data_IF_821493167944
#
_entry.id   IF_821493167944
#
_cell.length_a   1.000
_cell.length_b   1.000
_cell.length_c   1.000
_cell.angle_alpha   90.00
_cell.angle_beta   90.00
_cell.angle_gamma   90.00
#
_symmetry.space_group_name_H-M   'P 1'
#
loop_
_entity.id
_entity.type
_entity.pdbx_description
1 polymer ?
#
# COMPACT_ATOMS: atom_id res chain seq x y z
N UNK A 1 -3.76 -3.37 38.00
CA UNK A 1 -3.46 -3.91 36.73
C UNK A 1 -3.70 -4.61 35.96
N UNK A 2 -3.71 -3.05 34.84
CA UNK A 2 -4.43 -2.81 33.81
C UNK A 2 -3.76 -4.11 32.57
N UNK A 3 -4.34 -4.48 31.51
CA UNK A 3 -4.56 -5.68 31.22
C UNK A 3 -2.76 -4.71 30.09
N UNK A 4 -2.30 -5.76 29.94
CA UNK A 4 -1.17 -5.48 28.72
C UNK A 4 -2.05 -5.67 27.45
N UNK A 5 -1.95 -4.40 26.74
CA UNK A 5 -2.56 -4.29 25.22
C UNK A 5 -1.37 -5.65 24.61
N UNK A 6 -2.12 -6.59 24.07
CA UNK A 6 -1.04 -7.06 22.66
C UNK A 6 -0.76 -6.28 21.55
N UNK A 7 -0.09 -5.92 21.32
CA UNK A 7 0.56 -5.11 20.01
C UNK A 7 0.36 -6.46 18.83
N UNK A 8 -0.60 -5.49 18.00
CA UNK A 8 -1.22 -6.46 16.53
C UNK A 8 0.09 -5.89 15.64
N UNK A 9 0.62 -4.74 16.18
CA UNK A 9 1.90 -4.14 14.80
C UNK A 9 3.01 -4.17 16.05
N UNK A 10 3.96 -3.94 14.82
CA UNK A 10 5.35 -3.95 15.14
C UNK A 10 5.82 -2.21 16.74
N UNK A 11 4.55 -1.87 16.41
CA UNK A 11 4.54 -0.85 17.82
C UNK A 11 3.57 -0.56 17.75
N UNK A 12 2.67 -1.33 18.92
CA UNK A 12 0.83 -1.21 19.37
C UNK A 12 0.50 -0.16 18.61
N UNK A 13 -1.31 -0.58 18.28
CA UNK A 13 -2.58 0.24 18.18
C UNK A 13 -3.47 0.03 19.43
N UNK A 14 -4.57 0.88 19.08
CA UNK A 14 -5.54 0.75 20.01
C UNK A 14 -6.94 0.84 19.11
N UNK A 15 -7.87 -0.47 19.38
CA UNK A 15 -9.16 -0.85 19.00
C UNK A 15 -10.24 -0.89 19.82
N UNK A 16 -11.07 -0.04 19.26
CA UNK A 16 -12.41 -0.08 19.95
C UNK A 16 -12.85 0.69 18.91
N UNK A 17 -14.36 0.48 17.94
CA UNK A 17 -15.09 1.30 17.25
C UNK A 17 -16.43 1.84 18.30
N UNK A 18 -16.72 2.94 18.58
CA UNK A 18 -18.02 3.54 18.97
C UNK A 18 -19.10 2.83 18.54
N UNK A 19 -19.28 2.80 17.08
CA UNK A 19 -20.37 2.44 16.74
C UNK A 19 -21.04 1.22 16.23
N UNK A 20 -22.24 1.14 16.42
CA UNK A 20 -23.61 0.09 16.00
C UNK A 20 -22.81 -0.94 14.59
N UNK A 21 -22.00 -2.28 14.89
CA UNK A 21 -21.73 -2.69 13.70
C UNK A 21 -22.77 -3.32 12.61
N UNK A 22 -24.29 -3.84 13.37
CA UNK A 22 -25.09 -3.73 12.48
C UNK A 22 -25.26 -2.98 11.35
N UNK A 23 -25.56 -1.46 11.80
CA UNK A 23 -25.75 -0.12 11.37
C UNK A 23 -24.91 -0.39 10.04
N UNK A 24 -23.37 -0.12 10.70
CA UNK A 24 -22.20 0.09 9.77
C UNK A 24 -22.06 -0.78 8.67
N UNK A 25 -22.12 -1.91 9.03
CA UNK A 25 -22.04 -3.17 7.62
C UNK A 25 -23.59 -2.83 6.78
N UNK A 26 -24.82 -2.37 7.48
CA UNK A 26 -26.05 -2.66 6.20
C UNK A 26 -25.66 -1.46 5.79
N UNK A 27 -25.00 0.05 6.20
CA UNK A 27 -25.15 1.03 5.40
C UNK A 27 -24.28 1.04 4.29
N UNK A 28 -22.85 0.13 5.05
CA UNK A 28 -21.87 0.33 3.71
C UNK A 28 -22.54 -1.03 2.15
N UNK A 29 -22.80 -1.72 2.34
CA UNK A 29 -23.77 -2.87 1.65
C UNK A 29 -24.51 -1.72 0.45
N UNK A 30 -25.86 -1.18 1.12
CA UNK A 30 -26.57 -0.45 0.98
C UNK A 30 -26.17 0.66 -0.04
N UNK A 31 -24.78 1.48 0.79
CA UNK A 31 -23.95 2.79 -0.33
C UNK A 31 -23.87 2.13 -1.85
N UNK A 32 -22.95 0.73 -1.76
CA UNK A 32 -22.40 0.18 -2.73
C UNK A 32 -23.43 -0.35 -3.59
N UNK A 33 -24.40 -0.87 -3.22
CA UNK A 33 -25.49 -1.09 -4.14
C UNK A 33 -25.94 -0.21 -4.62
N UNK A 34 -26.50 0.94 -3.72
CA UNK A 34 -26.98 2.14 -4.78
C UNK A 34 -25.92 2.67 -5.90
N UNK A 35 -24.86 2.94 -5.70
CA UNK A 35 -23.77 3.65 -6.26
C UNK A 35 -23.85 2.75 -7.11
N UNK A 36 -23.52 1.36 -7.37
CA UNK A 36 -23.86 0.09 -9.10
C UNK A 36 -25.13 0.87 -9.13
N UNK A 37 -26.56 0.77 -9.03
CA UNK A 37 -27.08 0.92 -9.41
C UNK A 37 -27.28 2.61 -10.31
N UNK A 38 -26.54 3.21 -9.45
CA UNK A 38 -26.33 4.70 -9.78
C UNK A 38 -25.46 5.02 -11.53
N UNK A 39 -24.49 3.79 -11.28
CA UNK A 39 -23.71 3.59 -12.75
C UNK A 39 -24.18 3.01 -13.30
N UNK A 40 -25.05 2.13 -13.14
CA UNK A 40 -25.74 1.07 -14.57
C UNK A 40 -26.83 2.43 -15.00
N UNK A 41 -27.14 3.38 -14.74
CA UNK A 41 -28.16 4.28 -14.76
C UNK A 41 -27.50 5.37 -15.68
N UNK A 42 -26.71 6.15 -15.16
CA UNK A 42 -26.08 7.29 -15.21
C UNK A 42 -24.53 7.06 -15.94
N UNK A 43 -23.83 5.88 -16.02
CA UNK A 43 -22.32 5.87 -16.56
C UNK A 43 -22.31 4.72 -17.61
N UNK A 44 -23.65 4.77 -18.64
CA UNK A 44 -23.49 3.69 -19.44
C UNK A 44 -22.42 3.47 -20.64
N UNK A 45 -21.35 4.44 -20.92
CA UNK A 45 -20.17 4.23 -21.81
C UNK A 45 -19.03 4.86 -20.87
N UNK A 46 -17.67 4.41 -20.96
CA UNK A 46 -16.22 5.02 -20.81
C UNK A 46 -16.41 6.58 -20.58
N UNK A 47 -16.09 7.14 -19.68
CA UNK A 47 -16.05 8.58 -19.63
C UNK A 47 -14.93 8.88 -18.59
N UNK A 48 -13.98 7.94 -18.55
CA UNK A 48 -12.33 8.11 -17.96
C UNK A 48 -11.05 8.12 -19.44
N UNK A 49 -11.05 9.64 -19.50
CA UNK A 49 -9.88 9.99 -20.73
C UNK A 49 -8.68 9.79 -19.76
N UNK A 50 -7.02 9.44 -20.65
CA UNK A 50 -6.44 9.56 -19.96
C UNK A 50 -5.75 11.01 -19.63
N UNK A 51 -6.14 11.43 -20.63
CA UNK A 51 -5.53 13.31 -21.05
C UNK A 51 -6.71 14.11 -20.38
N UNK A 52 -7.46 13.41 -19.93
CA UNK A 52 -8.57 14.71 -18.74
C UNK A 52 -7.69 15.14 -17.65
N UNK A 53 -8.32 15.87 -16.70
CA UNK A 53 -7.66 16.89 -15.92
C UNK A 53 -7.75 18.46 -16.21
N UNK A 54 -7.61 19.60 -15.11
CA UNK A 54 -7.53 20.19 -14.91
C UNK A 54 -6.16 21.00 -14.86
N UNK A 55 -5.35 21.70 -16.16
CA UNK A 55 -4.33 22.30 -15.68
C UNK A 55 -3.78 22.78 -14.76
N UNK A 56 -2.41 22.79 -13.81
CA UNK A 56 -1.93 23.56 -13.10
C UNK A 56 -1.63 24.42 -12.85
N UNK A 57 -1.84 25.65 -12.38
CA UNK A 57 -1.15 26.96 -12.78
C UNK A 57 0.11 26.88 -12.70
N UNK A 58 1.07 27.66 -13.82
CA UNK A 58 1.93 27.64 -14.38
C UNK A 58 2.86 27.49 -12.83
N UNK A 59 3.08 28.58 -12.10
CA UNK A 59 3.89 28.92 -10.90
C UNK A 59 4.09 27.19 -10.37
N UNK A 60 3.11 27.00 -9.96
CA UNK A 60 2.62 25.37 -8.95
C UNK A 60 3.13 23.92 -10.07
N UNK A 61 3.21 24.32 -11.47
CA UNK A 61 3.77 23.27 -12.51
C UNK A 61 5.28 23.37 -12.59
N UNK A 62 6.05 24.69 -12.60
CA UNK A 62 7.49 25.04 -12.52
C UNK A 62 7.72 24.77 -10.80
N UNK A 63 6.90 25.04 -9.54
CA UNK A 63 7.21 24.63 -8.32
C UNK A 63 8.05 23.21 -8.03
N UNK A 64 6.86 22.21 -8.77
CA UNK A 64 6.46 20.66 -8.63
C UNK A 64 7.96 20.21 -9.80
N UNK A 65 8.15 21.05 -10.63
CA UNK A 65 9.37 20.62 -11.87
C UNK A 65 10.27 20.87 -11.27
N UNK A 66 10.43 21.67 -9.91
CA UNK A 66 12.05 22.50 -9.81
C UNK A 66 12.96 21.65 -8.88
N UNK A 67 14.22 21.61 -9.87
CA UNK A 67 15.42 20.75 -9.13
C UNK A 67 15.44 20.80 -7.74
N UNK A 68 14.95 21.72 -7.37
CA UNK A 68 15.44 22.00 -5.72
C UNK A 68 14.29 21.11 -4.79
N UNK A 69 12.98 21.37 -5.26
CA UNK A 69 12.16 20.77 -4.73
C UNK A 69 12.46 19.29 -4.81
N UNK A 70 12.70 18.72 -5.64
CA UNK A 70 13.81 17.08 -5.84
C UNK A 70 15.01 17.05 -4.95
N UNK A 71 15.95 17.73 -5.85
CA UNK A 71 16.67 17.43 -5.14
C UNK A 71 16.84 17.70 -2.98
N UNK A 72 16.19 18.78 -2.33
CA UNK A 72 15.71 18.75 -1.26
C UNK A 72 15.12 17.58 -0.89
N UNK A 73 14.16 16.82 -1.39
CA UNK A 73 13.31 15.99 -1.56
C UNK A 73 14.83 14.46 -1.09
N UNK A 74 15.23 14.07 -2.22
CA UNK A 74 16.01 13.56 -2.60
C UNK A 74 17.41 13.40 -0.87
N UNK A 75 18.05 14.81 -0.76
CA UNK A 75 18.99 14.69 0.31
C UNK A 75 18.24 14.34 1.53
N UNK A 76 17.22 15.00 1.89
CA UNK A 76 16.53 14.51 3.06
C UNK A 76 15.87 12.70 3.23
N UNK A 77 15.65 12.26 2.09
CA UNK A 77 15.70 10.69 2.17
C UNK A 77 16.87 10.43 2.52
N UNK A 78 17.83 10.54 1.81
CA UNK A 78 19.40 10.00 2.03
C UNK A 78 19.75 10.35 3.47
N UNK A 79 19.43 11.67 3.67
CA UNK A 79 20.09 12.01 5.30
C UNK A 79 19.48 10.91 6.38
N UNK A 80 18.16 11.11 6.02
CA UNK A 80 17.17 9.71 6.78
C UNK A 80 17.96 8.35 6.78
N UNK A 81 18.28 7.93 5.57
CA UNK A 81 18.33 6.47 5.43
C UNK A 81 19.74 6.29 6.42
N UNK A 82 20.88 7.28 5.99
CA UNK A 82 21.98 6.94 6.62
C UNK A 82 21.96 7.32 8.18
N UNK A 83 20.99 8.04 8.38
CA UNK A 83 20.46 7.97 9.98
C UNK A 83 19.91 6.86 10.49
N UNK A 84 19.10 5.95 9.88
CA UNK A 84 18.26 4.26 9.91
C UNK A 84 19.58 3.61 9.82
N UNK A 85 20.52 3.87 8.75
CA UNK A 85 21.64 2.99 9.21
C UNK A 85 22.59 3.07 9.95
N UNK A 86 22.75 4.35 10.80
CA UNK A 86 23.67 4.03 11.75
C UNK A 86 22.67 3.74 12.96
N UNK A 87 21.53 4.18 13.34
CA UNK A 87 21.01 3.61 14.12
C UNK A 87 20.94 1.72 14.05
N UNK A 88 20.51 1.54 12.81
CA UNK A 88 20.93 0.05 12.83
C UNK A 88 22.13 -0.77 13.40
N UNK A 89 22.98 0.04 12.69
CA UNK A 89 24.84 -0.39 12.78
C UNK A 89 24.85 -0.54 14.80
N UNK A 90 24.85 1.10 14.82
CA UNK A 90 25.48 1.64 15.99
C UNK A 90 24.79 1.56 17.11
N UNK A 91 23.23 1.52 17.12
CA UNK A 91 22.22 1.81 18.29
C UNK A 91 22.00 0.54 18.88
N UNK A 92 21.71 1.00 20.24
CA UNK A 92 21.35 -0.16 21.00
C UNK A 92 19.96 -1.02 20.80
N UNK A 93 20.27 -2.06 20.78
CA UNK A 93 18.71 -3.19 20.78
C UNK A 93 17.88 -2.65 21.70
N UNK A 94 17.00 -1.71 21.54
CA UNK A 94 16.04 -1.59 22.18
C UNK A 94 14.48 -1.40 21.57
N UNK A 95 13.49 -0.96 22.51
CA UNK A 95 12.13 -0.39 22.02
C UNK A 95 12.17 1.52 21.92
N UNK A 96 13.28 2.32 21.93
CA UNK A 96 13.49 3.11 22.29
C UNK A 96 14.81 3.76 20.73
N UNK A 97 15.02 2.46 20.06
CA UNK A 97 16.08 2.57 19.14
C UNK A 97 14.58 3.65 17.69
N UNK A 98 15.17 3.99 16.71
CA UNK A 98 14.19 4.63 16.05
C UNK A 98 14.10 3.73 14.73
N UNK A 99 14.72 2.90 14.17
CA UNK A 99 14.91 2.22 12.79
C UNK A 99 13.75 1.60 12.69
N UNK A 100 13.04 0.60 13.75
CA UNK A 100 11.75 -0.03 13.62
C UNK A 100 10.46 0.87 13.21
N UNK A 101 10.74 1.92 14.01
CA UNK A 101 9.98 3.35 13.45
C UNK A 101 9.66 3.74 12.39
N UNK A 102 10.76 3.91 11.76
CA UNK A 102 11.38 4.54 10.34
C UNK A 102 10.77 3.71 9.59
N UNK A 103 11.32 2.07 9.81
CA UNK A 103 10.95 1.14 8.46
C UNK A 103 9.64 1.05 8.20
N UNK A 104 8.85 0.29 10.30
CA UNK A 104 6.94 0.06 9.43
C UNK A 104 6.66 1.14 9.74
N UNK A 105 6.45 2.39 10.09
CA UNK A 105 5.70 3.65 10.01
C UNK A 105 5.65 4.31 9.05
N UNK A 106 6.83 5.37 8.55
CA UNK A 106 7.19 5.95 7.78
C UNK A 106 7.77 5.66 6.28
N UNK A 107 8.34 4.75 6.52
CA UNK A 107 8.72 3.66 4.75
C UNK A 107 7.19 3.38 4.45
N UNK A 108 6.77 1.90 5.70
CA UNK A 108 5.59 1.81 4.94
C UNK A 108 4.26 2.31 4.70
N UNK A 109 4.34 3.22 5.89
CA UNK A 109 2.66 3.98 5.89
C UNK A 109 2.78 5.39 5.32
N UNK A 110 3.82 5.77 6.09
CA UNK A 110 4.20 7.46 5.70
C UNK A 110 4.54 7.40 4.25
N UNK A 111 5.02 6.73 3.63
CA UNK A 111 4.95 6.23 2.06
C UNK A 111 3.64 6.33 1.23
N UNK A 112 2.60 5.46 1.44
CA UNK A 112 1.51 5.20 0.87
C UNK A 112 0.69 6.37 0.99
N UNK A 113 0.89 7.23 1.75
CA UNK A 113 0.09 8.06 2.22
C UNK A 113 0.82 9.45 1.45
N UNK A 114 1.93 9.66 1.72
CA UNK A 114 2.70 10.53 0.73
C UNK A 114 2.10 10.18 -0.59
N UNK A 115 2.20 9.06 -1.02
CA UNK A 115 1.88 8.56 -2.61
C UNK A 115 0.88 9.08 -2.82
N UNK A 116 -0.01 8.27 -2.12
CA UNK A 116 -1.90 9.33 -1.96
C UNK A 116 -1.91 10.95 -2.21
N UNK A 117 -1.25 11.28 -1.88
CA UNK A 117 -1.28 12.96 -2.25
C UNK A 117 -0.38 13.10 -3.23
N UNK A 118 1.05 12.91 -3.54
CA UNK A 118 1.72 13.75 -4.36
C UNK A 118 1.56 12.48 -5.60
N UNK A 119 1.16 11.15 -5.63
CA UNK A 119 1.78 10.13 -6.80
C UNK A 119 3.02 9.67 -6.55
N UNK A 120 3.47 8.65 -7.34
CA UNK A 120 4.46 8.00 -7.00
C UNK A 120 5.96 8.29 -6.49
N UNK A 121 6.03 9.18 -5.58
CA UNK A 121 7.26 9.62 -4.53
C UNK A 121 8.16 9.08 -4.63
N UNK A 122 8.24 7.32 -4.66
CA UNK A 122 9.44 6.70 -3.99
C UNK A 122 10.25 6.60 -5.74
N UNK A 123 9.96 6.73 -6.54
CA UNK A 123 10.33 6.66 -8.07
C UNK A 123 11.53 7.81 -7.98
N UNK A 124 11.60 8.70 -6.78
CA UNK A 124 12.33 10.03 -7.11
C UNK A 124 13.14 9.65 -5.64
N UNK A 125 12.76 9.39 -5.08
CA UNK A 125 13.66 9.60 -3.39
C UNK A 125 13.65 8.36 -3.03
N UNK A 126 13.74 7.08 -3.63
CA UNK A 126 14.52 6.17 -3.33
C UNK A 126 15.99 5.70 -3.14
N UNK A 127 16.28 5.42 -1.91
CA UNK A 127 17.80 5.47 -1.69
C UNK A 127 18.65 4.32 -2.43
N UNK A 128 18.30 2.68 -2.43
CA UNK A 128 18.96 2.28 -2.89
C UNK A 128 18.99 2.14 -5.10
N UNK A 129 18.31 3.20 -5.39
CA UNK A 129 18.12 3.72 -6.58
C UNK A 129 19.08 5.19 -6.79
N UNK A 130 19.49 5.85 -5.90
CA UNK A 130 20.35 6.82 -5.74
C UNK A 130 22.07 6.08 -5.36
N UNK A 131 22.05 5.24 -4.48
CA UNK A 131 23.21 4.61 -4.25
C UNK A 131 23.92 3.70 -5.75
N UNK A 132 22.73 3.18 -6.82
CA UNK A 132 23.01 2.02 -7.80
C UNK A 132 23.87 3.35 -8.54
N UNK A 133 23.18 4.63 -8.57
CA UNK A 133 23.27 5.60 -9.82
C UNK A 133 24.81 6.14 -9.47
N UNK A 134 24.92 6.08 -8.06
CA UNK A 134 26.12 6.32 -7.39
C UNK A 134 27.39 5.86 -7.84
N UNK A 135 27.34 4.46 -7.60
CA UNK A 135 28.22 3.55 -7.46
C UNK A 135 28.50 3.32 -9.36
N UNK A 136 27.45 3.43 -10.27
CA UNK A 136 27.79 3.57 -11.77
C UNK A 136 28.53 4.89 -12.32
N UNK A 137 28.21 5.96 -12.00
CA UNK A 137 28.41 7.32 -11.71
C UNK A 137 29.89 6.87 -11.52
N UNK A 138 30.55 6.83 -10.46
CA UNK A 138 32.19 6.85 -9.71
C UNK A 138 32.60 5.45 -11.34
N UNK A 139 32.44 4.52 -11.01
CA UNK A 139 32.46 3.42 -12.23
C UNK A 139 32.53 3.99 -13.62
N UNK A 140 31.60 4.98 -13.76
CA UNK A 140 31.86 5.31 -15.47
C UNK A 140 31.10 4.53 -16.44
N UNK A 141 29.86 3.42 -15.68
CA UNK A 141 29.00 2.67 -16.02
C UNK A 141 27.42 3.45 -16.94
N UNK A 142 27.01 2.94 -17.68
CA UNK A 142 25.95 3.51 -18.23
C UNK A 142 24.76 2.66 -17.17
N UNK A 143 23.91 3.42 -16.25
CA UNK A 143 23.07 2.86 -15.14
C UNK A 143 21.66 2.59 -16.12
N UNK A 144 21.41 2.39 -17.40
CA UNK A 144 20.87 1.45 -18.00
C UNK A 144 21.07 0.77 -18.68
N UNK A 145 22.17 -0.36 -18.93
CA UNK A 145 22.96 -0.92 -19.31
C UNK A 145 22.54 -2.25 -18.43
N UNK A 146 21.94 -3.28 -19.19
CA UNK A 146 21.34 -4.36 -18.87
C UNK A 146 21.84 -5.82 -19.49
N UNK A 147 22.56 -6.68 -17.91
CA UNK A 147 23.44 -7.69 -18.29
C UNK A 147 22.33 -8.89 -19.15
N UNK A 148 21.03 -9.05 -18.61
CA UNK A 148 19.86 -9.66 -19.24
C UNK A 148 18.72 -9.02 -19.74
N UNK A 149 18.31 -9.67 -20.86
CA UNK A 149 17.34 -9.08 -21.59
C UNK A 149 16.14 -9.52 -21.03
N UNK A 150 15.42 -9.61 -19.50
CA UNK A 150 14.03 -10.04 -19.25
C UNK A 150 13.60 -9.17 -18.51
N UNK A 151 12.22 -9.44 -18.73
CA UNK A 151 11.08 -8.52 -17.55
C UNK A 151 10.46 -9.37 -16.67
N UNK A 152 11.01 -9.38 -15.62
CA UNK A 152 9.91 -10.22 -14.55
C UNK A 152 8.17 -9.42 -14.39
N UNK A 153 8.52 -8.11 -15.22
CA UNK A 153 6.97 -7.23 -14.83
C UNK A 153 6.67 -6.95 -13.05
N UNK A 154 5.86 -7.09 -12.71
CA UNK A 154 5.71 -6.61 -11.34
C UNK A 154 6.12 -7.82 -10.11
N UNK A 155 6.47 -8.89 -10.54
CA UNK A 155 6.09 -10.37 -9.54
C UNK A 155 7.58 -10.08 -8.82
N UNK A 156 8.25 -9.52 -8.91
CA UNK A 156 10.02 -9.49 -7.66
C UNK A 156 8.65 -8.10 -6.73
N UNK A 157 8.77 -7.70 -7.02
CA UNK A 157 7.86 -6.45 -6.43
C UNK A 157 6.90 -6.97 -5.60
N UNK A 158 5.88 -7.92 -5.86
CA UNK A 158 4.91 -8.52 -5.55
C UNK A 158 5.08 -9.49 -4.19
N UNK A 159 6.58 -10.37 -4.75
CA UNK A 159 7.09 -10.97 -3.32
C UNK A 159 7.74 -9.96 -2.84
N UNK A 160 8.31 -9.04 -2.64
CA UNK A 160 8.85 -8.20 -1.96
C UNK A 160 7.98 -7.28 -1.02
N UNK A 161 6.88 -7.29 -1.31
CA UNK A 161 5.56 -6.55 -0.89
C UNK A 161 5.17 -7.87 0.38
N UNK A 162 5.02 -8.91 -0.30
CA UNK A 162 4.75 -10.06 0.83
C UNK A 162 6.06 -10.91 1.60
N UNK A 163 7.57 -10.51 1.56
CA UNK A 163 8.35 -10.55 2.68
C UNK A 163 8.20 -9.32 3.49
N UNK A 164 8.07 -8.25 3.17
CA UNK A 164 7.84 -7.16 4.03
C UNK A 164 6.64 -7.40 4.58
N UNK A 165 5.35 -7.41 4.31
CA UNK A 165 4.14 -7.92 5.16
C UNK A 165 4.22 -9.53 6.10
N UNK A 166 5.12 -10.32 6.10
CA UNK A 166 5.62 -11.06 6.78
C UNK A 166 6.62 -10.63 7.57
N UNK A 167 7.29 -9.69 7.36
CA UNK A 167 8.01 -9.22 8.71
C UNK A 167 7.62 -8.72 9.41
N UNK A 168 6.62 -7.35 8.86
CA UNK A 168 6.10 -6.54 9.58
C UNK A 168 5.54 -7.29 10.85
N UNK A 169 4.49 -8.60 10.35
CA UNK A 169 3.21 -9.12 11.06
C UNK A 169 3.92 -10.64 11.60
N UNK A 170 4.78 -11.82 10.95
CA UNK A 170 5.11 -12.89 11.72
C UNK A 170 6.27 -12.50 11.75
N UNK A 171 7.60 -12.06 11.42
CA UNK A 171 9.15 -12.47 11.86
C UNK A 171 9.11 -12.85 13.38
N UNK A 172 9.42 -13.37 13.50
CA UNK A 172 9.79 -13.70 14.98
C UNK A 172 11.05 -12.39 15.14
N UNK A 173 10.62 -11.74 16.19
CA UNK A 173 11.70 -10.90 17.08
C UNK A 173 11.67 -9.46 15.74
N UNK A 174 10.69 -9.21 15.03
CA UNK A 174 10.87 -8.10 14.10
C UNK A 174 11.15 -6.85 14.28
N UNK A 175 11.17 -6.22 15.58
CA UNK A 175 11.51 -5.46 15.82
C UNK A 175 13.01 -4.73 16.44
N UNK A 176 13.95 -6.38 16.46
CA UNK A 176 15.14 -6.58 17.06
C UNK A 176 16.18 -6.18 15.72
N UNK A 177 17.40 -5.66 16.04
CA UNK A 177 17.97 -5.18 15.06
C UNK A 177 18.66 -6.24 15.05
N UNK A 178 19.47 -7.40 15.12
CA UNK A 178 19.55 -8.45 13.65
C UNK A 178 18.45 -8.48 12.94
N UNK A 179 17.06 -8.48 13.46
CA UNK A 179 16.47 -8.58 12.42
C UNK A 179 15.99 -7.76 11.20
N UNK A 180 16.50 -6.41 11.65
CA UNK A 180 16.05 -5.54 10.74
C UNK A 180 17.35 -5.21 9.93
N UNK A 181 18.54 -5.71 10.53
CA UNK A 181 19.46 -5.75 9.67
C UNK A 181 19.67 -6.25 8.67
N UNK A 182 19.64 -7.80 8.69
CA UNK A 182 19.71 -8.73 7.87
C UNK A 182 18.33 -8.43 6.69
N UNK A 183 17.09 -7.88 7.37
CA UNK A 183 15.98 -7.28 6.31
C UNK A 183 16.68 -6.24 5.14
N UNK A 184 16.99 -4.85 5.87
CA UNK A 184 17.49 -4.45 5.26
C UNK A 184 19.00 -4.69 4.16
N UNK A 185 19.97 -5.55 5.12
CA UNK A 185 20.91 -5.44 3.81
C UNK A 185 20.21 -6.34 2.55
N UNK A 186 19.37 -7.58 2.75
CA UNK A 186 18.97 -8.41 2.00
C UNK A 186 17.59 -7.31 0.97
N UNK A 187 17.33 -6.45 1.58
CA UNK A 187 16.58 -5.19 0.60
C UNK A 187 17.48 -4.47 -0.19
N UNK A 188 18.37 -3.93 0.16
CA UNK A 188 19.46 -2.97 -0.62
C UNK A 188 20.04 -4.33 -1.94
N UNK A 189 20.44 -5.69 -1.25
CA UNK A 189 21.39 -6.38 -2.24
C UNK A 189 20.14 -7.20 -3.44
N UNK A 190 19.48 -7.16 -2.68
CA UNK A 190 18.12 -7.89 -4.02
C UNK A 190 17.89 -6.65 -4.94
N UNK A 191 17.91 -5.35 -4.40
CA UNK A 191 17.51 -3.92 -5.25
C UNK A 191 18.82 -3.42 -6.02
N UNK A 192 19.76 -3.46 -5.19
CA UNK A 192 21.32 -3.68 -6.07
C UNK A 192 21.63 -4.42 -7.46
N UNK A 193 21.36 -5.70 -6.99
CA UNK A 193 21.74 -6.98 -7.81
C UNK A 193 20.83 -6.74 -9.01
N UNK A 194 19.39 -6.83 -8.50
CA UNK A 194 17.88 -6.69 -9.88
C UNK A 194 18.72 -5.59 -10.55
N UNK A 195 18.94 -4.17 -10.52
CA UNK A 195 19.29 -3.11 -10.93
C UNK A 195 20.38 -3.23 -11.86
N UNK A 196 21.89 -3.86 -11.31
CA UNK A 196 23.07 -4.40 -12.27
C UNK A 196 22.55 -5.37 -13.35
N UNK A 197 21.88 -6.14 -12.81
CA UNK A 197 21.13 -7.36 -14.09
C UNK A 197 20.31 -6.88 -15.26
N UNK A 198 19.58 -6.12 -14.46
CA UNK A 198 18.77 -5.52 -15.59
C UNK A 198 18.21 -3.89 -15.79
N UNK A 199 19.01 -3.16 -15.15
CA UNK A 199 19.32 -1.47 -15.63
C UNK A 199 18.43 -1.05 -14.80
N UNK A 200 18.10 0.16 -14.97
CA UNK A 200 17.33 1.07 -14.22
C UNK A 200 15.49 0.71 -14.09
N UNK A 201 15.26 0.11 -15.29
CA UNK A 201 14.40 -0.33 -14.99
C UNK A 201 13.64 -1.67 -14.47
N UNK A 202 14.53 -1.88 -13.48
CA UNK A 202 14.47 -3.27 -12.20
C UNK A 202 13.32 -2.29 -11.58
N UNK A 203 13.88 -0.94 -10.54
CA UNK A 203 13.00 -0.47 -9.99
C UNK A 203 11.50 -0.22 -10.33
N UNK A 204 11.06 -0.67 -11.80
CA UNK A 204 9.92 -0.02 -12.02
C UNK A 204 8.89 -0.78 -12.01
N UNK A 205 9.16 -2.33 -11.40
CA UNK A 205 8.21 -3.72 -11.18
C UNK A 205 9.20 -4.98 -10.21
N UNK A 206 10.40 -4.58 -9.74
CA UNK A 206 11.28 -5.56 -9.01
C UNK A 206 11.28 -4.85 -7.39
N UNK A 207 11.16 -3.73 -7.48
CA UNK A 207 11.32 -3.12 -5.87
C UNK A 207 10.16 -2.60 -5.63
N UNK A 208 9.75 -3.41 -4.29
CA UNK A 208 8.54 -3.65 -3.04
C UNK A 208 7.95 -1.93 -3.32
N UNK A 209 8.97 -1.29 -2.77
CA UNK A 209 7.96 0.08 -2.19
C UNK A 209 7.84 1.30 -3.62
N UNK A 210 8.48 0.90 -4.63
CA UNK A 210 8.01 1.27 -5.98
C UNK A 210 6.44 0.74 -6.38
N UNK A 211 6.46 -0.44 -6.67
CA UNK A 211 5.30 -1.06 -6.73
C UNK A 211 4.25 -0.39 -5.69
N UNK A 212 4.47 -0.55 -4.44
CA UNK A 212 3.47 0.32 -3.43
C UNK A 212 3.16 1.31 -3.99
N UNK A 213 4.51 2.12 -3.82
CA UNK A 213 4.23 3.84 -4.41
C UNK A 213 3.32 4.10 -5.52
N UNK A 214 3.69 3.16 -6.99
CA UNK A 214 3.26 3.55 -7.85
C UNK A 214 1.63 3.12 -8.06
N UNK A 215 1.13 2.06 -7.27
CA UNK A 215 -0.40 1.76 -7.43
C UNK A 215 -1.15 2.27 -6.04
N UNK A 216 -0.45 2.70 -5.41
CA UNK A 216 -1.34 3.91 -4.37
C UNK A 216 -1.30 5.26 -4.89
N UNK A 217 0.31 5.38 -5.74
CA UNK A 217 0.31 7.00 -6.54
C UNK A 217 -0.76 7.15 -7.48
N UNK A 218 -1.61 6.25 -8.23
CA UNK A 218 -2.21 6.30 -9.03
C UNK A 218 -3.54 6.46 -8.74
N UNK A 219 -4.07 7.09 -7.32
CA UNK A 219 -5.40 7.83 -6.69
C UNK A 219 -4.63 8.97 -6.44
N UNK A 220 -3.54 9.45 -6.65
CA UNK A 220 -3.48 11.25 -6.28
C UNK A 220 -3.79 11.89 -7.33
N UNK A 221 -4.63 13.16 -6.98
CA UNK A 221 -5.19 13.82 -7.45
C UNK A 221 -4.74 14.62 -8.46
N UNK A 222 -2.65 14.77 -7.96
CA UNK A 222 -1.83 14.94 -8.67
C UNK A 222 -1.48 14.30 -10.07
N UNK A 223 -1.63 14.44 -11.10
CA UNK A 223 -1.21 13.73 -11.93
C UNK A 223 -0.35 14.49 -13.11
N UNK A 224 0.25 13.60 -14.25
CA UNK A 224 0.44 14.13 -15.43
C UNK A 224 -0.28 13.52 -16.59
N UNK A 225 -0.49 14.47 -17.49
CA UNK A 225 -0.82 14.37 -19.03
C UNK A 225 -0.38 13.21 -19.77
N UNK A 226 -0.49 12.89 -20.72
CA UNK A 226 1.15 12.30 -22.26
C UNK A 226 1.82 13.32 -22.71
N UNK A 227 1.13 14.63 -22.55
CA UNK A 227 2.16 15.65 -23.00
C UNK A 227 3.34 16.19 -22.03
N UNK A 228 2.80 15.77 -20.70
CA UNK A 228 4.15 16.00 -19.40
C UNK A 228 3.07 17.02 -18.68
N UNK A 229 2.40 17.83 -19.27
CA UNK A 229 1.36 18.62 -18.33
C UNK A 229 1.51 18.14 -16.91
N UNK A 230 1.08 18.95 -16.04
CA UNK A 230 0.88 18.54 -14.75
C UNK A 230 -0.35 18.96 -14.49
N UNK A 231 -1.48 18.06 -14.04
CA UNK A 231 -3.17 18.62 -13.63
C UNK A 231 -3.27 17.92 -12.62
N UNK A 232 -4.61 17.99 -12.03
CA UNK A 232 -5.36 17.83 -11.04
C UNK A 232 -6.71 16.75 -11.72
N UNK A 233 -6.77 15.54 -10.90
CA UNK A 233 -7.78 14.73 -11.73
C UNK A 233 -8.69 14.23 -10.60
N UNK A 234 -9.35 13.25 -11.17
CA UNK A 234 -10.01 12.58 -9.91
C UNK A 234 -9.38 11.47 -9.63
N UNK A 235 -9.01 11.06 -8.36
CA UNK A 235 -8.51 9.42 -8.05
C UNK A 235 -9.11 8.13 -9.23
N UNK A 236 -9.65 8.17 -9.91
CA UNK A 236 -10.27 7.63 -10.66
C UNK A 236 -9.14 7.23 -12.08
N UNK A 237 -8.99 8.41 -12.73
CA UNK A 237 -8.40 8.61 -13.57
C UNK A 237 -6.86 8.03 -14.08
N UNK A 238 -6.51 8.21 -12.49
CA UNK A 238 -4.65 7.40 -12.62
C UNK A 238 -4.98 6.08 -12.72
N UNK A 239 -5.80 5.48 -11.97
CA UNK A 239 -5.55 4.37 -11.21
C UNK A 239 -6.00 3.05 -13.15
N UNK A 240 -7.06 3.84 -13.92
CA UNK A 240 -7.41 3.49 -15.14
C UNK A 240 -6.37 3.69 -15.90
N UNK A 241 -5.90 4.68 -15.31
CA UNK A 241 -4.31 4.80 -16.72
C UNK A 241 -3.23 3.87 -16.00
N UNK A 242 -3.01 2.73 -14.94
CA UNK A 242 -2.39 1.95 -15.01
C UNK A 242 -2.19 0.96 -16.18
N UNK A 243 -1.01 0.90 -16.60
CA UNK A 243 0.07 0.12 -17.60
C UNK A 243 -0.45 -1.95 -17.13
N UNK A 244 -0.86 -2.35 -17.45
CA UNK A 244 -1.31 -4.17 -17.13
C UNK A 244 0.07 -4.47 -17.44
N UNK A 245 0.92 -5.13 -16.47
CA UNK A 245 1.90 -5.90 -16.40
C UNK A 245 1.47 -7.43 -15.71
N UNK A 246 2.63 -7.77 -15.93
CA UNK A 246 2.71 -9.36 -15.35
C UNK A 246 2.98 -9.21 -13.86
N UNK A 247 2.18 -10.02 -12.97
CA UNK A 247 2.57 -9.38 -11.57
C UNK A 247 1.51 -8.48 -11.21
N UNK A 248 0.79 -7.49 -11.70
CA UNK A 248 0.29 -6.67 -11.37
C UNK A 248 -1.02 -7.70 -9.75
N UNK A 249 -1.60 -8.32 -11.20
CA UNK A 249 -3.10 -8.86 -9.76
C UNK A 249 -1.90 -9.75 -8.43
N UNK A 250 -1.04 -10.26 -8.65
CA UNK A 250 -0.28 -10.51 -7.68
C UNK A 250 0.05 -9.41 -6.54
N UNK A 251 0.77 -8.28 -7.01
CA UNK A 251 0.81 -7.16 -6.38
C UNK A 251 -0.61 -6.60 -5.18
N UNK A 252 -1.24 -6.29 -6.20
CA UNK A 252 -2.67 -5.84 -5.47
C UNK A 252 -3.35 -6.99 -4.80
N UNK A 253 -3.34 -8.24 -5.20
CA UNK A 253 -4.05 -9.09 -4.20
C UNK A 253 -2.96 -9.37 -2.66
N UNK A 254 -1.44 -9.09 -2.85
CA UNK A 254 -0.85 -8.93 -1.64
C UNK A 254 -0.98 -7.61 -1.01
N UNK A 255 -1.31 -6.51 -1.37
CA UNK A 255 -1.61 -5.45 -0.86
C UNK A 255 -3.06 -5.67 0.03
N UNK A 256 -3.67 -5.95 -0.66
CA UNK A 256 -5.25 -6.32 -0.05
C UNK A 256 -4.96 -7.64 1.03
N UNK A 257 -4.60 -8.74 0.65
CA UNK A 257 -4.78 -9.46 1.42
C UNK A 257 -3.23 -9.70 2.54
N UNK A 258 -2.64 -8.49 2.63
CA UNK A 258 -1.70 -8.95 3.76
C UNK A 258 -2.55 -7.69 5.04
N UNK A 259 -3.32 -7.01 4.65
CA UNK A 259 -3.98 -5.97 5.46
C UNK A 259 -5.71 -7.08 6.13
N UNK A 260 -6.40 -7.69 5.29
CA UNK A 260 -7.08 -8.48 5.48
C UNK A 260 -6.59 -9.59 6.29
N UNK A 261 -5.11 -10.18 6.24
CA UNK A 261 -4.67 -11.18 7.55
C UNK A 261 -4.06 -10.35 8.29
N UNK A 262 -3.93 -8.97 8.74
CA UNK A 262 -3.57 -7.81 9.72
C UNK A 262 -4.74 -8.41 10.60
N UNK A 263 -6.04 -7.75 9.98
CA UNK A 263 -7.33 -7.54 10.46
C UNK A 263 -7.76 -9.08 11.17
N UNK A 264 -7.62 -10.11 10.35
CA UNK A 264 -7.66 -11.68 10.80
C UNK A 264 -6.86 -12.21 12.04
N UNK A 265 -5.70 -11.89 12.34
CA UNK A 265 -4.96 -11.60 13.10
C UNK A 265 -4.62 -11.40 14.25
N UNK A 266 -5.59 -10.55 14.32
CA UNK A 266 -6.02 -9.86 16.10
C UNK A 266 -7.58 -10.43 16.53
N UNK A 267 -8.28 -11.12 15.71
CA UNK A 267 -9.14 -11.83 16.23
C UNK A 267 -8.68 -13.13 17.31
N UNK A 268 -9.78 -12.93 18.24
CA UNK A 268 -9.20 -13.91 19.19
C UNK A 268 -9.42 -15.28 18.80
N UNK A 269 -10.45 -15.89 18.26
CA UNK A 269 -10.86 -16.90 17.15
C UNK A 269 -9.44 -17.15 16.35
N UNK A 270 -8.88 -16.87 15.63
CA UNK A 270 -7.78 -16.61 15.24
C UNK A 270 -6.42 -16.63 15.84
N UNK A 271 -6.52 -16.27 16.87
CA UNK A 271 -5.43 -15.89 17.91
C UNK A 271 -4.85 -17.33 18.79
N UNK A 272 -6.36 -17.80 19.52
CA UNK A 272 -6.61 -18.95 19.72
C UNK A 272 -5.84 -20.31 18.97
N UNK A 273 -6.67 -20.50 17.83
CA UNK A 273 -6.48 -21.38 16.98
C UNK A 273 -4.38 -21.60 16.91
N UNK A 274 -3.53 -20.72 16.38
CA UNK A 274 -2.39 -20.73 16.48
C UNK A 274 -1.38 -20.95 17.79
N UNK A 275 -2.24 -20.71 18.59
CA UNK A 275 -1.54 -20.56 19.74
C UNK A 275 -2.06 -22.44 20.45
N UNK A 276 -3.14 -22.80 19.99
CA UNK A 276 -3.59 -24.01 20.44
C UNK A 276 -3.12 -25.37 19.51
N UNK A 277 -2.62 -24.83 18.10
CA UNK A 277 -2.48 -26.08 17.12
C UNK A 277 -0.73 -27.02 17.63
N UNK A 278 -0.44 -27.93 17.30
CA UNK A 278 0.51 -28.39 17.49
C UNK A 278 1.69 -28.82 16.78
N UNK A 279 1.37 -27.06 15.62
CA UNK A 279 2.51 -27.34 14.27
C UNK A 279 3.30 -25.84 14.60
N UNK A 280 3.88 -25.20 14.54
CA UNK A 280 4.47 -23.86 14.43
C UNK A 280 3.99 -22.11 13.78
N UNK A 281 3.54 -21.66 15.14
CA UNK A 281 3.02 -20.56 15.15
C UNK A 281 3.63 -19.81 13.61
N UNK A 282 4.54 -19.66 13.27
CA UNK A 282 5.24 -18.84 11.70
C UNK A 282 4.58 -19.37 10.95
N UNK A 283 4.72 -20.75 11.25
CA UNK A 283 4.06 -21.42 10.04
C UNK A 283 2.90 -21.12 9.74
N UNK A 284 1.84 -21.39 10.73
CA UNK A 284 0.30 -20.99 10.67
C UNK A 284 -0.42 -20.16 10.38
N UNK A 285 1.05 -18.86 10.71
CA UNK A 285 0.68 -17.66 10.16
C UNK A 285 0.89 -17.14 8.82
N UNK A 286 2.13 -17.85 8.18
CA UNK A 286 2.88 -17.83 6.96
C UNK A 286 1.23 -18.50 6.09
N UNK A 287 1.01 -19.54 6.26
CA UNK A 287 -0.31 -19.88 5.40
C UNK A 287 -1.11 -18.99 5.71
N UNK A 288 -1.28 -18.39 7.29
CA UNK A 288 -2.57 -17.13 7.17
C UNK A 288 -2.56 -16.17 5.78
N UNK A 289 -1.40 -15.57 6.34
CA UNK A 289 -1.19 -14.84 5.06
C UNK A 289 -1.07 -14.62 3.61
N UNK A 290 -0.31 -16.26 3.32
CA UNK A 290 -0.58 -16.56 2.01
C UNK A 290 -1.37 -17.05 1.61
N UNK A 291 -2.74 -17.55 2.38
CA UNK A 291 -3.88 -17.71 2.34
C UNK A 291 -4.93 -16.87 1.97
N UNK A 292 -4.81 -15.63 2.71
CA UNK A 292 -5.57 -14.51 2.64
C UNK A 292 -5.35 -13.96 0.97
N UNK A 293 -3.86 -13.75 0.49
CA UNK A 293 -3.13 -13.33 -0.36
C UNK A 293 -3.98 -14.22 -1.44
N UNK A 294 -3.57 -15.21 -1.79
CA UNK A 294 -4.71 -16.43 -2.36
C UNK A 294 -6.06 -16.06 -2.43
N UNK A 295 -7.13 -16.33 -1.79
CA UNK A 295 -8.36 -15.26 -1.57
C UNK A 295 -8.57 -14.47 -2.61
N UNK A 296 -7.87 -13.57 -2.34
CA UNK A 296 -8.28 -11.98 -2.96
C UNK A 296 -8.03 -12.39 -4.25
N UNK A 297 -6.79 -12.76 -4.64
CA UNK A 297 -6.38 -12.95 -5.89
C UNK A 297 -7.33 -14.32 -6.87
N UNK A 298 -7.88 -15.42 -6.33
CA UNK A 298 -8.81 -16.56 -6.56
C UNK A 298 -10.35 -15.89 -6.31
N UNK A 299 -10.63 -14.84 -5.97
CA UNK A 299 -11.78 -14.12 -5.89
C UNK A 299 -11.94 -13.06 -7.10
N UNK A 300 -11.21 -12.48 -7.03
CA UNK A 300 -10.99 -11.81 -8.22
C UNK A 300 -10.78 -12.39 -9.82
N UNK A 301 -10.28 -13.71 -10.03
CA UNK A 301 -9.93 -14.63 -11.03
C UNK A 301 -11.11 -14.83 -11.26
N UNK A 302 -12.29 -15.73 -10.21
CA UNK A 302 -13.54 -16.16 -10.17
C UNK A 302 -14.42 -15.47 -10.67
N UNK A 303 -14.57 -14.04 -10.09
CA UNK A 303 -15.61 -12.76 -10.28
C UNK A 303 -14.89 -12.59 -12.41
N UNK A 304 -13.92 -12.56 -12.56
CA UNK A 304 -13.80 -12.46 -13.51
C UNK A 304 -13.66 -13.27 -14.73
N UNK A 305 -13.80 -14.70 -14.39
CA UNK A 305 -14.18 -15.77 -14.75
C UNK A 305 -15.63 -15.84 -15.42
N UNK A 306 -16.83 -15.63 -13.70
CA UNK A 306 -17.90 -15.72 -14.22
C UNK A 306 -18.62 -14.35 -15.09
N UNK A 307 -17.33 -13.47 -15.43
CA UNK A 307 -17.87 -12.26 -16.24
C UNK A 307 -17.81 -12.52 -17.55
N UNK A 308 -16.42 -13.20 -17.78
CA UNK A 308 -15.97 -13.42 -19.03
C UNK A 308 -17.25 -14.56 -19.82
N UNK A 309 -17.69 -15.61 -18.70
CA UNK A 309 -18.44 -16.63 -19.40
C UNK A 309 -19.80 -15.76 -19.88
N UNK A 310 -20.61 -14.74 -19.07
CA UNK A 310 -21.90 -13.99 -18.82
C UNK A 310 -21.66 -13.51 -20.24
N UNK A 311 -20.09 -12.65 -20.56
CA UNK A 311 -20.00 -11.70 -21.56
C UNK A 311 -19.85 -12.68 -23.03
N UNK A 312 -19.30 -13.96 -23.06
CA UNK A 312 -19.46 -14.66 -23.91
C UNK A 312 -17.93 -14.25 -24.61
N UNK A 313 -16.77 -14.08 -23.58
CA UNK A 313 -15.54 -13.75 -24.15
C UNK A 313 -14.64 -14.46 -23.16
N UNK A 314 -12.95 -14.68 -24.06
CA UNK A 314 -12.05 -15.30 -23.43
C UNK A 314 -11.79 -14.74 -22.15
N UNK A 315 -11.67 -15.77 -21.15
CA UNK A 315 -11.08 -15.58 -19.89
C UNK A 315 -9.75 -14.72 -19.73
N UNK A 316 -8.80 -15.49 -20.74
CA UNK A 316 -7.31 -14.93 -20.42
C UNK A 316 -6.90 -13.44 -20.48
N UNK A 317 -6.45 -12.65 -19.71
CA UNK A 317 -6.03 -11.43 -19.22
C UNK A 317 -6.95 -10.62 -18.47
N UNK A 318 -8.18 -11.27 -18.81
CA UNK A 318 -9.65 -10.54 -18.05
C UNK A 318 -9.35 -9.79 -16.49
N UNK A 319 -9.03 -10.99 -15.87
CA UNK A 319 -8.56 -10.80 -14.59
C UNK A 319 -7.22 -9.62 -14.26
N UNK A 320 -6.22 -9.69 -15.11
CA UNK A 320 -5.32 -8.25 -15.01
C UNK A 320 -6.31 -7.18 -15.19
N UNK A 321 -7.41 -6.78 -16.20
CA UNK A 321 -8.54 -5.65 -16.43
C UNK A 321 -8.92 -5.19 -15.76
N UNK A 322 -9.33 -6.10 -13.97
CA UNK A 322 -9.80 -5.90 -12.89
C UNK A 322 -9.22 -5.37 -12.32
N UNK A 323 -8.20 -6.03 -12.14
CA UNK A 323 -6.79 -5.73 -10.80
C UNK A 323 -6.76 -4.81 -10.44
N UNK A 324 -6.70 -2.96 -11.60
CA UNK A 324 -6.44 -2.00 -10.66
C UNK A 324 -7.86 -1.42 -9.57
N UNK A 325 -9.12 -2.02 -9.96
CA UNK A 325 -10.19 -1.71 -8.90
C UNK A 325 -9.71 -2.15 -7.70
N UNK A 326 -8.81 -2.91 -7.16
CA UNK A 326 -8.60 -3.15 -6.38
C UNK A 326 -8.14 -2.53 -5.22
N UNK A 327 -7.42 -1.16 -6.38
CA UNK A 327 -6.35 0.17 -5.64
C UNK A 327 -6.47 0.53 -4.80
N UNK A 328 -8.20 1.03 -5.17
CA UNK A 328 -8.76 2.00 -4.13
C UNK A 328 -9.13 1.59 -2.86
N UNK A 329 -9.34 0.29 -2.93
CA UNK A 329 -9.80 -0.52 -1.92
C UNK A 329 -8.63 -0.98 -0.47
N UNK A 330 -7.28 -1.04 -1.26
CA UNK A 330 -6.13 -1.64 -0.48
C UNK A 330 -6.01 -0.13 -0.16
N UNK A 331 -6.36 0.81 -0.66
CA UNK A 331 -5.51 2.41 -0.38
C UNK A 331 -6.60 3.27 0.83
N UNK A 332 -7.84 2.06 1.07
CA UNK A 332 -8.80 2.63 1.87
C UNK A 332 -8.69 2.02 2.97
N UNK A 333 -8.04 0.77 3.21
CA UNK A 333 -7.72 -0.27 4.13
C UNK A 333 -6.29 0.36 4.47
N UNK A 334 -5.09 0.71 3.91
CA UNK A 334 -4.11 1.37 4.80
C UNK A 334 -4.25 2.59 5.63
N UNK A 335 -5.28 3.45 4.67
CA UNK A 335 -5.78 4.67 5.69
C UNK A 335 -6.20 4.09 7.11
N UNK A 336 -7.37 3.36 7.12
CA UNK A 336 -8.50 2.80 8.09
C UNK A 336 -7.43 1.69 9.41
N UNK A 337 -6.48 1.09 8.60
CA UNK A 337 -5.75 0.22 9.91
C UNK A 337 -4.72 0.79 10.75
N UNK A 338 -3.90 2.02 9.35
CA UNK A 338 -2.67 2.43 9.79
C UNK A 338 -2.70 4.01 10.59
N UNK A 339 -4.31 4.77 10.15
CA UNK A 339 -4.13 5.95 10.73
C UNK A 339 -3.75 6.07 12.05
N UNK A 340 -3.79 5.84 13.16
CA UNK A 340 -3.95 5.68 14.40
C UNK A 340 -2.35 5.53 14.80
N UNK A 341 -1.61 4.57 14.09
CA UNK A 341 -0.60 4.57 14.16
C UNK A 341 0.78 5.44 13.15
N UNK A 342 -0.38 5.96 12.16
CA UNK A 342 0.56 6.94 11.40
C UNK A 342 0.51 8.27 12.37
N UNK A 343 -0.60 8.56 12.76
CA UNK A 343 -0.21 9.83 13.81
C UNK A 343 0.39 9.99 15.23
N UNK A 344 0.03 8.66 15.70
CA UNK A 344 1.15 8.60 17.08
C UNK A 344 2.32 8.08 16.78
N UNK A 345 2.72 7.13 16.51
CA UNK A 345 3.90 6.53 16.29
C UNK A 345 4.91 6.91 14.94
N UNK A 346 4.35 7.86 14.25
CA UNK A 346 4.94 8.40 13.15
C UNK A 346 5.62 10.14 13.83
N UNK A 347 4.49 10.27 15.06
CA UNK A 347 5.25 11.56 16.02
C UNK A 347 6.31 11.44 16.83
N UNK A 348 5.94 10.03 16.95
CA UNK A 348 7.17 9.12 18.00
C UNK A 348 8.44 8.58 17.50
N UNK A 349 8.82 8.41 16.27
CA UNK A 349 9.65 8.67 15.20
C UNK A 349 10.26 9.56 15.50
N UNK A 350 9.83 10.66 15.31
CA UNK A 350 10.31 11.80 15.39
C UNK A 350 11.38 12.11 16.73
N UNK A 351 10.55 12.10 17.48
CA UNK A 351 10.85 12.03 19.28
C UNK A 351 12.03 11.03 19.49
N UNK A 352 12.27 9.98 18.58
CA UNK A 352 13.35 8.50 19.00
C UNK A 352 14.46 8.81 17.93
N UNK A 353 14.59 10.03 16.87
CA UNK A 353 15.67 10.41 15.95
C UNK A 353 16.49 11.03 15.87
N UNK A 354 16.21 11.55 17.39
CA UNK A 354 17.22 12.72 18.30
C UNK A 354 18.26 11.86 18.97
N UNK A 355 17.84 10.33 19.19
CA UNK A 355 18.95 10.11 20.01
C UNK A 355 19.15 8.01 19.00
N UNK A 356 19.64 8.60 17.99
CA UNK A 356 20.20 7.10 17.19
C UNK A 356 20.93 5.98 17.94
N UNK A 357 21.96 6.66 18.73
CA UNK A 357 22.96 5.47 19.36
C UNK A 357 21.83 5.15 20.69
N UNK A 358 20.89 5.71 21.08
CA UNK A 358 20.45 5.24 22.56
C UNK A 358 21.31 6.06 23.87
N UNK A 359 22.26 6.78 23.55
CA UNK A 359 23.43 7.36 24.34
C UNK A 359 22.53 8.47 25.38
N UNK A 360 21.22 9.21 25.20
CA UNK A 360 20.27 10.18 26.30
C UNK A 360 20.92 11.36 25.00
N UNK A 361 21.29 11.29 23.64
CA UNK A 361 21.26 12.34 23.16
C UNK A 361 19.95 13.02 22.83
N UNK A 362 20.26 14.76 22.07
CA UNK A 362 19.13 15.64 21.51
C UNK A 362 19.64 15.85 20.48
N UNK A 363 20.30 15.22 19.28
CA UNK A 363 21.12 16.42 18.47
C UNK A 363 19.93 16.72 17.49
N UNK A 364 18.46 16.68 17.23
CA UNK A 364 17.74 16.83 16.67
C UNK A 364 16.32 18.07 17.43
N UNK A 365 17.01 17.97 19.06
CA UNK A 365 16.33 19.22 19.62
C UNK A 365 14.82 18.66 19.55
N UNK A 366 14.27 17.20 19.69
CA UNK A 366 13.13 16.72 19.58
C UNK A 366 12.61 15.72 20.34
N UNK A 367 13.79 15.24 21.62
CA UNK A 367 13.55 14.42 22.79
C UNK A 367 12.38 14.96 23.93
N UNK A 368 12.49 16.46 23.67
CA UNK A 368 11.06 16.87 24.98
C UNK A 368 9.53 17.19 24.25
N UNK A 369 9.63 16.39 23.27
CA UNK A 369 8.46 16.35 22.05
C UNK A 369 7.55 15.05 23.05
N UNK A 370 6.28 15.85 23.16
CA UNK A 370 5.23 15.18 23.58
C UNK A 370 4.21 14.67 22.19
N UNK A 371 3.57 13.19 21.73
CA UNK A 371 2.89 13.06 20.75
C UNK A 371 1.53 13.44 21.13
N UNK A 372 0.79 14.25 20.05
CA UNK A 372 -0.28 14.68 20.46
C UNK A 372 -1.32 13.59 19.77
N UNK A 373 -2.31 13.30 20.50
CA UNK A 373 -3.75 12.24 20.19
C UNK A 373 -4.44 12.63 19.82
N UNK A 374 -4.95 13.88 19.96
CA UNK A 374 -6.17 14.85 19.60
C UNK A 374 -6.50 13.77 18.14
N UNK A 375 -5.96 13.77 17.03
CA UNK A 375 -5.76 13.17 15.62
C UNK A 375 -6.66 11.71 15.61
N UNK A 376 -6.38 10.81 16.99
CA UNK A 376 -6.66 9.43 17.45
C UNK A 376 -7.68 9.45 18.36
N UNK A 377 -8.55 10.20 18.72
CA UNK A 377 -9.62 9.91 19.33
C UNK A 377 -10.73 9.26 18.94
N UNK A 378 -11.50 8.21 20.22
CA UNK A 378 -11.97 7.21 18.97
C UNK A 378 -13.04 7.40 18.36
N UNK A 379 -13.71 8.08 18.85
CA UNK A 379 -14.89 8.87 17.36
C UNK A 379 -14.67 8.88 16.14
N UNK A 380 -13.30 9.92 16.06
CA UNK A 380 -12.54 10.62 14.91
C UNK A 380 -11.90 8.99 14.46
N UNK A 381 -11.08 8.42 14.92
CA UNK A 381 -10.43 7.47 14.51
C UNK A 381 -11.79 6.34 13.64
N UNK A 382 -12.57 6.00 13.99
CA UNK A 382 -13.78 5.42 13.84
C UNK A 382 -14.23 5.94 12.18
N UNK A 383 -14.76 7.07 12.58
CA UNK A 383 -14.94 7.76 11.90
C UNK A 383 -14.21 7.84 10.00
N UNK A 384 -12.90 8.50 10.59
CA UNK A 384 -11.88 8.06 9.31
C UNK A 384 -11.91 6.69 8.98
N UNK A 385 -11.65 5.56 9.69
CA UNK A 385 -11.75 4.12 8.99
C UNK A 385 -13.32 3.88 8.36
N UNK A 386 -14.31 4.29 8.76
CA UNK A 386 -15.49 3.50 7.86
C UNK A 386 -15.54 4.60 6.36
N UNK A 387 -14.94 5.84 6.51
CA UNK A 387 -15.37 6.73 5.49
C UNK A 387 -13.91 6.40 4.58
N UNK A 388 -12.82 5.70 4.86
CA UNK A 388 -11.89 5.15 4.26
C UNK A 388 -12.28 4.12 3.19
N UNK A 389 -12.66 3.45 4.18
CA UNK A 389 -13.06 2.51 3.41
C UNK A 389 -14.16 1.98 2.47
N UNK A 390 -15.41 2.66 2.76
CA UNK A 390 -16.30 2.80 2.17
C UNK A 390 -16.14 3.84 0.63
N UNK A 391 -15.27 4.74 1.05
CA UNK A 391 -14.99 5.33 -0.20
C UNK A 391 -13.62 4.69 -0.98
N UNK A 392 -13.20 3.95 -0.48
CA UNK A 392 -12.16 2.65 -1.39
C UNK A 392 -12.94 2.07 -2.13
N UNK A 393 -13.61 1.12 -1.38
CA UNK A 393 -15.10 0.35 -2.26
C UNK A 393 -15.73 0.95 -3.01
N UNK A 394 -16.39 2.17 -3.24
CA UNK A 394 -17.16 2.91 -4.05
C UNK A 394 -16.02 3.45 -5.09
N UNK A 395 -14.85 3.63 -4.87
CA UNK A 395 -14.16 3.89 -6.24
C UNK A 395 -13.63 2.75 -6.84
N UNK A 396 -13.31 1.74 -6.28
CA UNK A 396 -13.32 0.40 -6.84
C UNK A 396 -14.27 0.02 -7.94
N UNK A 397 -15.99 -0.12 -7.39
CA UNK A 397 -16.80 -0.58 -7.49
C UNK A 397 -16.89 0.37 -9.01
N UNK A 398 -16.88 1.96 -9.06
CA UNK A 398 -16.79 2.66 -10.22
C UNK A 398 -15.17 2.23 -11.35
N UNK A 399 -13.95 2.10 -10.63
CA UNK A 399 -13.37 1.99 -11.74
C UNK A 399 -13.44 -0.10 -12.29
N UNK A 400 -14.43 -1.00 -11.16
CA UNK A 400 -14.72 -2.15 -11.83
C UNK A 400 -15.34 -1.69 -13.24
N UNK A 401 -16.69 -1.00 -13.04
CA UNK A 401 -17.54 -0.85 -13.99
C UNK A 401 -17.15 0.09 -14.96
N UNK A 402 -16.23 1.18 -15.02
CA UNK A 402 -15.79 1.94 -15.91
C UNK A 402 -15.02 0.81 -17.03
N UNK A 403 -13.79 -0.08 -16.48
CA UNK A 403 -13.15 -1.20 -16.93
C UNK A 403 -14.93 -2.25 -17.68
N UNK A 404 -15.66 -2.44 -17.30
CA UNK A 404 -16.32 -3.51 -17.80
C UNK A 404 -17.81 -2.77 -18.96
N UNK A 405 -17.90 -1.74 -18.29
CA UNK A 405 -18.27 -0.79 -19.87
C UNK A 405 -17.31 -0.72 -21.38
N UNK A 406 -15.93 -0.95 -20.62
CA UNK A 406 -14.86 -0.73 -21.94
C UNK A 406 -14.42 -2.22 -22.77
N UNK A 407 -14.92 -2.99 -21.93
CA UNK A 407 -14.53 -4.53 -22.31
C UNK A 407 -15.55 -5.21 -22.95
N UNK A 408 -16.88 -4.75 -22.46
CA UNK A 408 -18.22 -5.40 -22.81
C UNK A 408 -19.05 -4.94 -24.09
N UNK A 409 -19.41 -5.74 -24.43
CA UNK A 409 -21.09 -4.98 -25.32
C UNK A 409 -22.01 -4.40 -24.21
N UNK A 410 -22.71 -3.22 -25.12
CA UNK A 410 -23.75 -2.43 -24.08
C UNK A 410 -24.59 -3.71 -23.05
N UNK A 411 -25.23 -4.54 -23.94
CA UNK A 411 -25.98 -5.26 -23.52
C UNK A 411 -25.85 -6.03 -22.82
N UNK A 412 -24.71 -6.59 -22.57
CA UNK A 412 -23.70 -7.47 -22.17
C UNK A 412 -23.23 -7.12 -20.73
N UNK A 413 -22.64 -5.72 -20.59
CA UNK A 413 -21.97 -4.90 -19.51
C UNK A 413 -22.92 -4.95 -18.26
N UNK A 414 -24.42 -5.18 -18.17
CA UNK A 414 -24.69 -5.04 -16.55
C UNK A 414 -24.55 -6.33 -16.20
N UNK A 415 -24.93 -7.87 -16.73
CA UNK A 415 -24.72 -8.76 -16.20
C UNK A 415 -23.33 -9.22 -16.13
N UNK A 416 -22.44 -8.89 -16.99
CA UNK A 416 -20.94 -9.00 -17.20
C UNK A 416 -19.62 -8.46 -16.23
N UNK A 417 -21.13 -7.68 -15.05
CA UNK A 417 -20.09 -6.73 -14.17
C UNK A 417 -20.92 -7.35 -12.66
N UNK A 418 -22.10 -8.04 -11.94
CA UNK A 418 -23.05 -8.60 -11.32
C UNK A 418 -21.43 -9.37 -10.12
N UNK A 419 -20.79 -10.13 -11.15
CA UNK A 419 -19.68 -10.93 -10.27
C UNK A 419 -18.61 -10.08 -9.59
N UNK A 420 -18.36 -8.66 -10.12
CA UNK A 420 -17.38 -8.19 -9.59
C UNK A 420 -18.38 -7.45 -8.42
N UNK A 421 -19.39 -6.16 -8.42
CA UNK A 421 -20.10 -6.14 -7.65
C UNK A 421 -20.16 -6.99 -6.46
N UNK A 422 -20.98 -8.27 -6.61
CA UNK A 422 -21.01 -9.48 -4.99
C UNK A 422 -19.68 -9.33 -4.70
N UNK A 423 -18.74 -9.31 -5.43
CA UNK A 423 -17.18 -9.67 -4.84
C UNK A 423 -16.99 -7.93 -3.95
N UNK A 424 -17.03 -6.81 -4.62
CA UNK A 424 -16.99 -5.67 -3.81
C UNK A 424 -17.79 -5.76 -2.55
N UNK A 425 -19.05 -5.99 -2.76
CA UNK A 425 -19.67 -5.87 -0.87
C UNK A 425 -19.50 -7.04 -0.45
N UNK A 426 -18.96 -7.74 -0.79
CA UNK A 426 -18.34 -9.08 0.07
C UNK A 426 -16.93 -8.99 0.44
N UNK A 427 -16.32 -7.81 0.21
CA UNK A 427 -15.04 -7.57 0.47
C UNK A 427 -15.24 -6.47 1.79
N UNK A 428 -16.44 -5.62 1.22
CA UNK A 428 -16.57 -4.52 2.03
C UNK A 428 -17.02 -4.93 3.44
N UNK A 429 -18.54 -5.81 3.52
CA UNK A 429 -19.21 -6.43 4.78
C UNK A 429 -18.38 -7.53 5.39
N UNK A 430 -16.95 -8.26 5.17
CA UNK A 430 -15.94 -9.47 5.37
C UNK A 430 -15.17 -8.27 5.71
N UNK A 431 -14.52 -6.95 5.29
CA UNK A 431 -13.33 -6.02 6.11
C UNK A 431 -14.19 -5.71 6.95
N UNK A 432 -15.37 -5.14 6.98
CA UNK A 432 -15.98 -3.98 8.36
C UNK A 432 -16.17 -5.32 9.35
N UNK A 433 -16.40 -6.71 9.33
CA UNK A 433 -16.45 -7.38 10.14
C UNK A 433 -15.18 -8.18 10.64
N UNK A 434 -14.25 -7.74 10.25
CA UNK A 434 -12.87 -7.88 10.20
C UNK A 434 -12.22 -6.86 11.27
N UNK A 435 -12.61 -5.63 11.43
CA UNK A 435 -12.20 -4.52 12.05
C UNK A 435 -12.97 -4.20 13.21
N UNK A 436 -14.41 -4.75 12.75
CA UNK A 436 -14.79 -4.67 14.53
C UNK A 436 -14.77 -5.86 15.27
N UNK A 437 -14.54 -7.19 14.20
CA UNK A 437 -14.06 -7.84 15.85
C UNK A 437 -12.42 -8.46 16.11
N UNK A 438 -12.00 -7.16 15.74
CA UNK A 438 -10.55 -7.16 16.29
C UNK A 438 -10.02 -6.44 17.63
#
# INVERSE_FOLDING_TARGET
MTPALLPAHGVGSVESLPLPLPALVTGAAVALVVSFLALGVLWREPRLDRDAGIPLPGPLARALDSRWLRGTAVTLTLLLAGWTVLSLAAGKDNANNPAAYVIYVWLWVGLAVLSLLLGPVWRVVNPVRWLHLGINRLARLDPDEAMVRWSPGMWPGAVGLFAFAWLELIAPNRTTLPVLRVAVLAFVMVDLVGAFALGRRWFSGGDPFEVWSRLLGSLSPLGRRRDRTWVLRTPLHGANALRLRRGLTAAVAVMLGSTAYDALSGQPRWYGFVQSAAVPATLLETLGLLGMCLVVAGALAAAAAVSARLAGLPFRGLTQQFAPSLVPIAAGYVIAHYWALLVYAGQLTLVRLTDPLGIGANWLGTAGLSPDTRLIEPTLTATIQVVAIVTGHILGVVLAHERAVSLFDRRVAVLGQLPLLVLMVGYTCGGLLLLYSS
#
